data_IF_153905166093
#
_entry.id   IF_153905166093
#
_cell.length_a   1.000
_cell.length_b   1.000
_cell.length_c   1.000
_cell.angle_alpha   90.00
_cell.angle_beta   90.00
_cell.angle_gamma   90.00
#
_symmetry.space_group_name_H-M   'P 1'
#
loop_
_entity.id
_entity.type
_entity.pdbx_description
1 polymer ?
#
# COMPACT_ATOMS: atom_id res chain seq x y z
N UNK A 1 41.67 -11.31 -56.50
CA UNK A 1 40.40 -11.96 -55.74
C UNK A 1 41.12 -12.68 -54.51
N UNK A 2 41.08 -11.06 -53.74
CA UNK A 2 41.51 -11.77 -52.09
C UNK A 2 39.97 -12.29 -51.83
N UNK A 3 39.32 -13.53 -51.11
CA UNK A 3 38.70 -14.01 -50.24
C UNK A 3 38.77 -13.85 -48.70
N UNK A 4 37.82 -12.76 -48.23
CA UNK A 4 38.15 -12.48 -47.04
C UNK A 4 36.69 -13.59 -46.46
N UNK A 5 37.29 -14.83 -45.38
CA UNK A 5 37.49 -15.31 -44.51
C UNK A 5 36.58 -14.80 -43.06
N UNK A 6 35.60 -14.66 -43.54
CA UNK A 6 34.73 -13.98 -41.98
C UNK A 6 34.22 -15.29 -40.90
N UNK A 7 34.84 -15.30 -40.13
CA UNK A 7 34.65 -16.00 -38.91
C UNK A 7 33.56 -16.27 -38.24
N UNK A 8 32.38 -16.47 -37.82
CA UNK A 8 31.58 -15.88 -37.12
C UNK A 8 32.16 -16.66 -36.07
N UNK A 9 32.28 -15.83 -35.01
CA UNK A 9 31.98 -16.27 -33.35
C UNK A 9 30.53 -16.23 -32.95
N UNK A 10 30.17 -17.53 -32.94
CA UNK A 10 28.57 -17.64 -32.32
C UNK A 10 29.21 -18.20 -30.94
N UNK A 11 29.21 -16.88 -30.43
CA UNK A 11 29.40 -17.41 -28.57
C UNK A 11 27.69 -17.88 -28.23
N UNK A 12 27.70 -19.38 -27.85
CA UNK A 12 26.80 -19.58 -27.63
C UNK A 12 26.91 -19.62 -25.53
N UNK A 13 25.88 -18.65 -25.46
CA UNK A 13 25.67 -18.43 -24.82
C UNK A 13 24.52 -19.61 -23.44
N UNK A 14 25.54 -20.46 -22.97
CA UNK A 14 24.53 -21.15 -21.98
C UNK A 14 24.44 -21.20 -20.73
N UNK A 15 23.11 -20.20 -21.28
CA UNK A 15 22.41 -19.94 -19.64
C UNK A 15 22.23 -21.42 -19.19
N UNK A 16 23.22 -21.46 -18.02
CA UNK A 16 22.84 -22.33 -16.99
C UNK A 16 22.12 -21.70 -16.12
N UNK A 17 21.34 -21.60 -15.77
CA UNK A 17 20.32 -21.62 -15.56
C UNK A 17 20.51 -22.44 -13.96
N UNK A 18 21.41 -21.70 -13.20
CA UNK A 18 21.24 -22.46 -12.05
C UNK A 18 19.58 -23.09 -10.96
N UNK A 19 19.18 -24.15 -11.30
CA UNK A 19 18.00 -24.71 -11.52
C UNK A 19 18.28 -25.59 -9.54
N UNK A 20 18.27 -24.10 -9.20
CA UNK A 20 18.33 -24.97 -6.87
C UNK A 20 17.16 -26.20 -7.19
N UNK A 21 17.89 -27.10 -7.08
CA UNK A 21 17.63 -28.30 -7.04
C UNK A 21 16.40 -28.54 -5.85
N UNK A 22 15.02 -29.07 -6.09
CA UNK A 22 13.78 -29.55 -5.25
C UNK A 22 14.12 -30.09 -3.91
N UNK A 23 14.62 -29.06 -2.90
CA UNK A 23 15.17 -29.36 -1.75
C UNK A 23 13.75 -29.61 -0.94
N UNK A 24 13.06 -30.22 -0.17
CA UNK A 24 11.98 -30.14 0.88
C UNK A 24 12.30 -29.12 1.70
N UNK A 25 11.20 -28.44 2.01
CA UNK A 25 11.39 -27.41 3.44
C UNK A 25 12.21 -27.56 4.19
N UNK A 26 13.69 -27.09 3.72
CA UNK A 26 14.91 -27.05 4.81
C UNK A 26 14.75 -25.82 5.69
N UNK A 27 14.59 -25.59 6.81
CA UNK A 27 14.88 -24.38 7.37
C UNK A 27 16.46 -23.51 7.38
N UNK A 28 15.80 -22.46 6.76
CA UNK A 28 17.31 -21.41 6.65
C UNK A 28 18.21 -21.51 7.67
N UNK A 29 19.51 -21.91 7.88
CA UNK A 29 20.28 -22.03 8.53
C UNK A 29 20.92 -20.82 8.80
N UNK A 30 21.87 -20.82 9.45
CA UNK A 30 22.92 -19.45 10.00
C UNK A 30 23.52 -18.87 9.06
N UNK A 31 23.72 -19.47 8.07
CA UNK A 31 24.73 -18.44 7.09
C UNK A 31 23.30 -18.27 6.12
N UNK A 32 22.65 -18.72 5.33
CA UNK A 32 21.96 -17.95 4.66
C UNK A 32 21.24 -17.51 5.19
N UNK A 33 20.76 -17.46 6.25
CA UNK A 33 20.42 -16.09 7.36
C UNK A 33 21.50 -15.20 7.47
N UNK A 34 22.75 -15.01 7.72
CA UNK A 34 23.33 -13.90 7.53
C UNK A 34 23.44 -13.50 6.41
N UNK A 35 23.45 -14.26 5.10
CA UNK A 35 23.46 -13.90 3.59
C UNK A 35 22.62 -12.68 2.93
N UNK A 36 20.99 -13.37 3.28
CA UNK A 36 20.20 -12.78 3.37
C UNK A 36 20.10 -11.27 4.01
N UNK A 37 20.66 -11.11 5.06
CA UNK A 37 20.47 -9.76 6.02
C UNK A 37 21.71 -8.97 5.70
N UNK A 38 23.03 -9.23 5.19
CA UNK A 38 24.06 -9.04 4.22
C UNK A 38 23.50 -8.02 3.30
N UNK A 39 22.56 -9.04 2.50
CA UNK A 39 22.39 -8.48 0.84
C UNK A 39 21.21 -7.14 1.41
N UNK A 40 20.37 -7.31 1.93
CA UNK A 40 19.56 -6.53 2.68
C UNK A 40 19.71 -5.11 2.77
N UNK A 41 20.74 -5.38 4.01
CA UNK A 41 21.90 -4.29 4.33
C UNK A 41 22.50 -3.75 3.07
N UNK A 42 23.21 -4.39 2.93
CA UNK A 42 23.77 -3.60 1.44
C UNK A 42 23.07 -2.95 0.15
N UNK A 43 21.39 -3.26 0.06
CA UNK A 43 20.48 -2.99 -1.12
C UNK A 43 19.59 -1.42 -0.50
N UNK A 44 19.67 -1.47 0.91
CA UNK A 44 19.00 -0.42 1.72
C UNK A 44 20.39 0.73 1.31
N UNK A 45 21.59 0.27 1.54
CA UNK A 45 22.57 1.59 1.47
C UNK A 45 22.71 2.10 0.59
N UNK A 46 22.81 1.30 -0.99
CA UNK A 46 23.25 1.51 -1.81
C UNK A 46 21.38 2.36 -2.71
N UNK A 47 20.24 2.05 -2.55
CA UNK A 47 18.85 2.30 -2.93
C UNK A 47 18.43 2.98 -2.48
N UNK A 48 18.35 3.35 -1.09
CA UNK A 48 17.31 4.04 -0.20
C UNK A 48 17.40 5.02 -0.35
N UNK A 49 16.34 5.72 -0.68
CA UNK A 49 15.91 7.33 -1.26
C UNK A 49 16.58 8.15 0.15
N UNK A 50 16.31 7.86 1.37
CA UNK A 50 15.95 8.70 2.71
C UNK A 50 17.60 7.85 3.20
N UNK A 51 18.00 7.50 2.79
CA UNK A 51 19.37 7.04 3.56
C UNK A 51 20.22 8.00 4.13
N UNK A 52 20.15 9.33 3.48
CA UNK A 52 20.94 10.04 4.20
C UNK A 52 20.26 11.17 5.11
N UNK A 53 18.74 10.86 5.38
CA UNK A 53 18.58 11.33 6.53
C UNK A 53 18.24 11.05 7.75
N UNK A 54 18.88 9.41 7.62
CA UNK A 54 19.01 8.43 8.41
C UNK A 54 19.41 9.42 10.15
N UNK A 55 19.26 9.27 11.03
CA UNK A 55 20.01 9.47 12.47
C UNK A 55 20.48 8.96 13.13
N UNK A 56 20.38 7.60 12.43
CA UNK A 56 21.98 6.37 12.96
C UNK A 56 22.57 6.26 12.15
N UNK A 57 23.59 5.13 12.70
CA UNK A 57 24.97 4.45 11.33
C UNK A 57 23.84 2.99 11.34
N UNK A 58 23.43 3.12 9.76
CA UNK A 58 22.82 1.80 9.39
C UNK A 58 23.62 0.63 9.11
N UNK A 59 25.14 0.97 8.92
CA UNK A 59 25.67 -0.21 8.80
C UNK A 59 25.92 -0.92 10.54
N UNK A 60 26.32 -0.12 11.08
CA UNK A 60 26.21 -0.82 12.96
C UNK A 60 25.43 -0.93 13.20
N UNK A 61 23.75 -1.10 12.85
CA UNK A 61 22.41 -1.23 13.01
C UNK A 61 22.72 -2.85 12.58
N UNK A 62 22.81 -3.05 11.35
CA UNK A 62 22.66 -4.31 10.54
C UNK A 62 24.08 -5.71 10.99
N UNK A 63 25.20 -4.57 11.66
CA UNK A 63 26.45 -5.56 12.43
C UNK A 63 25.59 -6.04 13.68
N UNK A 64 25.05 -5.15 14.31
CA UNK A 64 24.61 -5.87 15.75
C UNK A 64 23.42 -6.69 15.43
N UNK A 65 22.68 -6.04 14.92
CA UNK A 65 21.61 -7.80 14.27
C UNK A 65 22.10 -9.21 13.84
N UNK A 66 23.04 -9.19 13.30
CA UNK A 66 23.78 -10.24 12.76
C UNK A 66 23.47 -11.43 14.29
N UNK A 67 23.59 -11.53 15.18
CA UNK A 67 23.78 -12.42 16.02
C UNK A 67 22.65 -12.87 16.46
N UNK A 68 21.32 -11.71 16.57
CA UNK A 68 20.19 -12.05 16.93
C UNK A 68 19.51 -12.83 15.77
N UNK A 69 19.72 -12.23 14.77
CA UNK A 69 18.89 -12.80 13.85
C UNK A 69 19.13 -13.86 12.80
N UNK A 70 20.73 -14.30 12.87
CA UNK A 70 20.87 -15.74 12.76
C UNK A 70 20.82 -17.07 13.87
N UNK A 71 20.28 -16.57 14.82
CA UNK A 71 19.78 -17.14 16.09
C UNK A 71 18.68 -17.45 15.94
N UNK A 72 17.70 -16.79 15.13
CA UNK A 72 16.57 -17.08 15.53
C UNK A 72 16.03 -18.54 15.14
N UNK A 73 14.98 -19.41 15.95
CA UNK A 73 14.42 -20.79 15.90
C UNK A 73 14.17 -21.63 14.58
N UNK A 74 13.01 -20.42 14.02
CA UNK A 74 12.20 -20.55 12.65
C UNK A 74 12.81 -19.26 11.89
N UNK A 75 11.86 -19.77 10.43
CA UNK A 75 12.13 -18.74 9.47
C UNK A 75 10.81 -17.77 9.71
N UNK A 76 9.52 -18.05 10.68
CA UNK A 76 9.20 -16.92 10.74
C UNK A 76 9.42 -16.02 11.43
N UNK A 77 10.50 -16.42 12.80
CA UNK A 77 11.03 -15.35 13.58
C UNK A 77 12.34 -14.51 12.56
N UNK A 78 12.86 -15.53 11.84
CA UNK A 78 13.66 -14.87 10.83
C UNK A 78 13.13 -13.42 9.66
N UNK A 79 11.80 -13.70 9.24
CA UNK A 79 11.21 -12.87 8.55
C UNK A 79 10.94 -11.56 9.81
N UNK A 80 10.11 -12.11 10.68
CA UNK A 80 9.71 -10.77 11.71
C UNK A 80 11.08 -10.13 12.25
N UNK A 81 12.18 -10.61 12.45
CA UNK A 81 12.82 -9.96 13.11
C UNK A 81 13.68 -8.98 11.73
N UNK A 82 13.83 -9.37 10.35
CA UNK A 82 13.78 -9.04 9.63
C UNK A 82 13.00 -7.90 9.41
N UNK A 83 11.53 -7.78 9.39
CA UNK A 83 10.87 -6.80 9.23
C UNK A 83 10.93 -5.62 10.42
N UNK A 84 11.49 -6.07 11.55
CA UNK A 84 11.36 -5.25 12.47
C UNK A 84 12.58 -4.36 12.70
N UNK A 85 13.85 -5.01 11.61
CA UNK A 85 15.18 -3.98 11.62
C UNK A 85 14.72 -2.63 10.42
N UNK A 86 14.12 -3.55 9.01
CA UNK A 86 13.43 -2.72 7.89
C UNK A 86 12.32 -1.38 8.59
N UNK A 87 11.42 -1.76 8.97
CA UNK A 87 10.96 -0.78 9.55
C UNK A 87 11.40 0.17 10.94
N UNK A 88 13.06 0.21 11.10
CA UNK A 88 14.04 1.19 11.47
C UNK A 88 13.93 2.16 10.54
N UNK A 89 14.00 1.95 9.23
CA UNK A 89 14.25 3.00 8.12
C UNK A 89 13.01 3.88 7.96
N UNK A 90 11.61 3.74 8.79
CA UNK A 90 10.62 4.83 8.66
C UNK A 90 9.68 5.19 7.29
N UNK A 91 9.99 4.00 6.51
CA UNK A 91 9.64 4.38 5.14
C UNK A 91 8.19 3.39 4.21
N UNK A 92 7.24 3.31 4.18
CA UNK A 92 6.39 2.96 3.81
C UNK A 92 6.16 1.90 2.62
N UNK A 93 7.36 2.29 1.80
CA UNK A 93 7.82 1.59 0.54
C UNK A 93 8.61 0.99 0.22
N UNK A 94 9.58 1.00 1.69
CA UNK A 94 10.59 0.02 2.30
C UNK A 94 9.85 -1.59 3.33
N UNK A 95 9.96 -2.72 2.42
CA UNK A 95 9.70 -3.81 3.63
C UNK A 95 10.13 -4.99 2.95
N UNK A 96 9.73 -5.82 3.61
CA UNK A 96 10.25 -7.20 3.33
C UNK A 96 9.15 -8.37 3.16
N UNK A 97 9.23 -9.30 2.62
CA UNK A 97 7.88 -9.94 2.13
C UNK A 97 8.15 -11.72 1.78
N UNK A 98 7.84 -12.55 2.12
CA UNK A 98 7.81 -13.81 1.56
C UNK A 98 7.69 -13.57 -0.03
N UNK A 99 8.28 -13.87 -0.94
CA UNK A 99 7.76 -14.49 -2.02
C UNK A 99 7.17 -15.33 -2.44
N UNK A 100 6.03 -15.55 -3.30
CA UNK A 100 4.96 -16.13 -3.91
C UNK A 100 5.64 -17.29 -4.71
N UNK A 101 6.36 -18.34 -3.58
CA UNK A 101 6.26 -19.92 -4.62
C UNK A 101 5.24 -20.85 -3.94
N UNK A 102 4.31 -20.83 -5.58
CA UNK A 102 3.12 -21.77 -5.58
C UNK A 102 3.28 -23.10 -4.54
N UNK A 103 4.20 -23.32 -4.72
CA UNK A 103 4.90 -24.91 -3.45
C UNK A 103 5.31 -24.48 -2.29
N UNK A 104 5.57 -22.78 -1.99
CA UNK A 104 5.78 -22.84 -0.90
C UNK A 104 5.20 -21.58 0.06
N UNK A 105 3.87 -21.43 -0.54
CA UNK A 105 2.81 -20.54 0.28
C UNK A 105 2.94 -20.60 1.68
N UNK A 106 3.64 -20.37 2.90
CA UNK A 106 3.85 -20.70 3.92
C UNK A 106 2.39 -20.54 4.19
N UNK A 107 1.87 -21.64 5.10
CA UNK A 107 0.11 -21.37 5.55
C UNK A 107 0.07 -20.97 6.65
N UNK A 108 1.69 -19.79 6.97
CA UNK A 108 1.54 -18.46 8.08
C UNK A 108 1.30 -17.11 7.58
N UNK A 109 0.92 -16.89 6.40
CA UNK A 109 0.41 -15.67 5.81
C UNK A 109 -1.05 -15.61 5.70
N UNK A 110 -2.29 -17.26 5.90
CA UNK A 110 -3.47 -16.70 5.52
C UNK A 110 -4.19 -16.04 6.51
N UNK A 111 -4.65 -14.95 6.48
CA UNK A 111 -5.19 -14.15 6.88
C UNK A 111 -6.92 -14.90 7.42
N UNK A 112 -7.61 -14.58 8.31
CA UNK A 112 -9.12 -14.66 8.50
C UNK A 112 -10.11 -14.75 7.34
N UNK A 113 -10.75 -14.96 6.77
CA UNK A 113 -11.52 -14.52 5.66
C UNK A 113 -12.49 -13.40 6.07
N UNK A 114 -11.90 -12.67 6.48
CA UNK A 114 -12.75 -10.98 6.95
C UNK A 114 -11.87 -9.91 6.46
N UNK A 115 -12.38 -8.59 5.85
CA UNK A 115 -11.52 -7.51 5.89
C UNK A 115 -12.12 -6.61 7.25
N UNK A 116 -11.06 -5.99 8.00
CA UNK A 116 -11.69 -4.96 8.91
C UNK A 116 -11.14 -3.63 8.78
N UNK A 117 -11.77 -3.00 9.62
CA UNK A 117 -10.95 -1.12 9.70
C UNK A 117 -11.38 -0.98 10.95
N UNK A 118 -10.53 0.17 11.59
CA UNK A 118 -10.29 0.77 12.77
C UNK A 118 -11.51 2.25 12.37
N UNK A 119 -12.50 2.66 13.52
CA UNK A 119 -13.02 3.94 13.25
C UNK A 119 -12.77 4.35 15.00
N UNK A 120 -11.88 5.66 14.87
CA UNK A 120 -11.74 5.74 15.77
C UNK A 120 -10.65 5.11 17.02
N UNK A 121 -11.44 4.42 18.27
CA UNK A 121 -10.90 3.35 19.08
C UNK A 121 -11.42 2.04 19.23
N UNK A 122 -12.20 1.76 18.12
CA UNK A 122 -12.92 0.38 17.62
C UNK A 122 -12.24 0.30 16.78
N UNK A 123 -12.80 -1.35 16.39
CA UNK A 123 -12.31 -2.09 15.17
C UNK A 123 -13.39 -3.18 14.78
N UNK A 124 -13.63 -3.04 13.34
CA UNK A 124 -15.07 -3.49 12.91
C UNK A 124 -14.70 -4.14 11.10
N UNK A 125 -15.58 -5.08 11.60
CA UNK A 125 -15.65 -6.03 10.30
C UNK A 125 -15.98 -5.27 9.10
N UNK A 126 -15.83 -4.97 8.21
CA UNK A 126 -16.27 -4.63 6.86
C UNK A 126 -16.45 -5.13 5.54
N UNK A 127 -15.77 -6.84 5.68
CA UNK A 127 -16.48 -7.79 4.70
C UNK A 127 -16.26 -9.28 5.46
N UNK A 128 -16.57 -10.10 5.41
CA UNK A 128 -16.90 -11.54 5.47
C UNK A 128 -16.53 -12.51 4.06
N UNK A 129 -15.77 -13.39 3.99
CA UNK A 129 -15.57 -14.26 2.55
C UNK A 129 -15.64 -15.87 3.59
N UNK A 130 -16.16 -16.07 4.50
CA UNK A 130 -16.20 -17.30 4.74
C UNK A 130 -17.87 -17.87 5.15
N UNK A 131 -18.59 -18.87 4.32
CA UNK A 131 -19.71 -19.04 4.88
C UNK A 131 -20.24 -19.91 6.85
N UNK A 132 -18.49 -20.13 7.06
CA UNK A 132 -18.37 -20.49 8.47
C UNK A 132 -18.56 -19.49 9.50
N UNK A 133 -17.63 -18.61 9.42
CA UNK A 133 -17.45 -17.24 10.06
C UNK A 133 -18.97 -16.47 9.80
N UNK A 134 -19.72 -16.69 9.09
CA UNK A 134 -21.34 -15.97 8.91
C UNK A 134 -22.30 -16.86 9.75
N UNK A 135 -22.44 -18.06 9.48
CA UNK A 135 -22.98 -18.58 10.37
C UNK A 135 -22.87 -18.88 11.77
N UNK A 136 -20.91 -18.68 11.94
CA UNK A 136 -21.16 -18.34 14.17
C UNK A 136 -21.50 -17.11 14.11
N UNK A 137 -21.84 -15.94 13.12
CA UNK A 137 -22.80 -14.79 13.44
C UNK A 137 -21.71 -13.72 13.13
N UNK A 138 -20.67 -13.83 12.51
CA UNK A 138 -19.96 -12.81 11.77
C UNK A 138 -20.25 -11.92 10.87
N UNK A 139 -20.62 -10.58 10.85
CA UNK A 139 -21.18 -10.19 9.80
C UNK A 139 -20.79 -8.66 9.88
N UNK A 140 -20.61 -7.92 8.64
CA UNK A 140 -20.59 -6.54 8.24
C UNK A 140 -21.10 -5.83 9.37
N UNK A 141 -19.62 -5.41 10.14
CA UNK A 141 -20.44 -4.35 11.32
C UNK A 141 -20.01 -5.23 12.44
N UNK A 142 -20.08 -5.71 12.81
CA UNK A 142 -19.23 -6.77 14.15
C UNK A 142 -18.43 -5.92 14.16
N UNK A 143 -17.84 -5.97 15.85
CA UNK A 143 -16.94 -4.97 16.19
C UNK A 143 -16.19 -6.00 16.71
N UNK A 144 -14.80 -5.95 16.56
CA UNK A 144 -13.75 -7.04 16.91
C UNK A 144 -13.49 -6.38 18.64
N UNK A 145 -13.74 -7.00 19.64
CA UNK A 145 -12.60 -6.97 21.00
C UNK A 145 -12.07 -6.90 22.02
N UNK A 146 -11.55 -8.37 21.42
CA UNK A 146 -10.49 -9.02 22.26
C UNK A 146 -9.76 -10.39 20.58
N UNK A 147 -9.01 -10.66 20.90
CA UNK A 147 -7.91 -11.76 20.10
C UNK A 147 -6.89 -12.08 20.89
N UNK A 148 -7.48 -13.55 21.39
CA UNK A 148 -6.66 -14.19 22.27
C UNK A 148 -6.79 -13.80 23.59
N UNK A 149 -7.65 -13.43 23.80
CA UNK A 149 -7.85 -12.66 25.29
C UNK A 149 -7.26 -11.41 25.57
N UNK A 150 -6.45 -10.50 24.42
CA UNK A 150 -5.96 -9.74 24.21
C UNK A 150 -6.96 -8.16 23.62
N UNK A 151 -6.50 -7.01 24.59
CA UNK A 151 -7.84 -6.17 23.48
C UNK A 151 -7.38 -6.00 21.94
N UNK A 152 -8.39 -5.60 21.07
CA UNK A 152 -7.92 -5.45 20.02
C UNK A 152 -7.01 -4.28 19.72
N UNK A 153 -7.12 -3.30 20.19
CA UNK A 153 -5.88 -2.13 19.79
C UNK A 153 -5.01 -2.59 20.23
N UNK A 154 -4.54 -3.34 21.25
CA UNK A 154 -3.08 -3.30 22.02
C UNK A 154 -2.55 -5.00 21.15
N UNK A 155 -3.52 -5.50 21.04
CA UNK A 155 -2.60 -6.60 19.81
C UNK A 155 -2.37 -5.98 18.44
N UNK A 156 -3.58 -5.17 17.67
CA UNK A 156 -2.97 -4.65 16.27
C UNK A 156 -1.55 -4.17 16.79
N UNK A 157 -1.30 -3.47 17.89
CA UNK A 157 0.05 -2.36 17.91
C UNK A 157 0.88 -3.20 18.45
N UNK A 158 0.92 -4.02 19.26
CA UNK A 158 1.92 -5.18 19.60
C UNK A 158 2.55 -6.44 18.76
N UNK A 159 1.57 -6.83 17.81
CA UNK A 159 1.13 -7.84 17.12
C UNK A 159 1.61 -7.42 15.83
N UNK A 160 1.10 -6.87 15.55
CA UNK A 160 0.84 -6.61 13.60
C UNK A 160 1.66 -5.25 13.36
N UNK A 161 1.49 -3.92 14.25
CA UNK A 161 2.13 -2.61 13.77
C UNK A 161 3.99 -2.59 13.45
N UNK A 162 4.67 -3.22 14.73
CA UNK A 162 6.34 -3.62 14.40
C UNK A 162 7.03 -4.41 13.10
N UNK A 163 5.55 -4.69 12.52
CA UNK A 163 6.31 -5.72 11.29
C UNK A 163 5.63 -4.87 10.00
N UNK A 164 5.00 -4.13 10.22
CA UNK A 164 4.40 -3.24 8.88
C UNK A 164 5.19 -1.92 9.21
N UNK A 165 5.74 -1.89 7.97
CA UNK A 165 6.15 -0.77 6.80
C UNK A 165 5.68 0.53 7.12
N UNK A 166 6.17 1.45 7.53
CA UNK A 166 5.45 3.11 7.74
C UNK A 166 6.43 4.25 7.83
N UNK A 167 5.28 5.16 6.78
CA UNK A 167 6.43 6.54 6.58
C UNK A 167 5.48 7.38 7.77
N UNK A 168 4.31 7.68 7.87
CA UNK A 168 3.54 8.32 9.11
C UNK A 168 2.81 7.77 10.43
N UNK A 169 3.12 8.74 11.14
CA UNK A 169 2.02 8.13 12.07
C UNK A 169 0.41 7.73 11.99
N UNK A 170 -0.29 8.63 11.16
CA UNK A 170 -1.51 7.86 10.86
C UNK A 170 -2.06 7.12 10.07
N UNK A 171 -0.33 6.77 9.22
CA UNK A 171 -0.67 4.85 8.18
C UNK A 171 -0.10 3.80 9.51
N UNK A 172 0.59 4.25 10.50
CA UNK A 172 0.63 3.11 11.80
C UNK A 172 -0.33 3.40 12.43
N UNK A 173 -1.09 3.83 12.71
CA UNK A 173 -2.50 3.97 13.46
C UNK A 173 -3.17 3.43 12.94
N UNK A 174 -3.34 3.39 11.26
CA UNK A 174 -4.40 2.84 10.92
C UNK A 174 -4.34 1.40 10.27
N UNK A 175 -3.31 1.50 9.76
CA UNK A 175 -2.99 0.25 8.33
C UNK A 175 -2.95 -1.07 9.18
N UNK A 176 -2.66 -1.40 10.39
CA UNK A 176 -2.53 -2.38 11.38
C UNK A 176 -3.81 -3.00 11.26
N UNK A 177 -4.97 -2.22 11.71
CA UNK A 177 -6.88 -2.50 11.58
C UNK A 177 -7.17 -2.54 10.19
N UNK A 178 -6.48 -2.55 9.07
CA UNK A 178 -7.23 -2.01 7.55
C UNK A 178 -7.30 -3.45 7.00
N UNK A 179 -7.98 -3.68 6.35
CA UNK A 179 -8.24 -4.95 4.76
C UNK A 179 -7.89 -6.47 5.74
N UNK A 180 -6.54 -7.01 5.95
CA UNK A 180 -6.71 -8.52 6.10
C UNK A 180 -5.82 -8.57 7.11
N UNK A 181 -5.05 -7.09 7.82
CA UNK A 181 -3.56 -7.04 8.22
C UNK A 181 -3.74 -7.78 9.45
N UNK A 182 -4.95 -6.91 10.13
CA UNK A 182 -5.09 -7.54 11.71
C UNK A 182 -5.12 -8.78 11.61
N UNK A 183 -6.01 -9.67 10.82
CA UNK A 183 -5.70 -10.86 10.71
C UNK A 183 -4.89 -11.76 10.14
N UNK A 184 -3.82 -11.22 9.37
CA UNK A 184 -2.63 -11.72 9.06
C UNK A 184 -1.61 -12.14 10.24
N UNK A 185 -2.08 -13.67 10.18
CA UNK A 185 -0.97 -14.45 11.88
C UNK A 185 -0.78 -15.47 11.60
N UNK A 186 0.64 -16.10 11.59
CA UNK A 186 1.29 -17.13 12.54
C UNK A 186 0.44 -18.37 12.14
N UNK A 187 0.61 -18.82 11.06
CA UNK A 187 0.35 -20.13 10.68
C UNK A 187 -0.66 -21.33 11.37
N UNK A 188 -1.12 -22.40 11.44
CA UNK A 188 -1.92 -22.93 11.91
C UNK A 188 -2.04 -22.83 13.33
N UNK A 189 -2.10 -22.16 14.00
CA UNK A 189 -2.81 -21.76 15.30
C UNK A 189 -4.02 -21.29 15.23
N UNK A 190 -4.66 -21.94 16.08
CA UNK A 190 -6.16 -21.18 16.25
C UNK A 190 -5.98 -19.88 16.77
N UNK A 191 -7.05 -19.19 16.50
CA UNK A 191 -7.53 -18.17 17.00
C UNK A 191 -8.42 -17.91 17.75
N UNK A 192 -8.86 -17.20 19.17
CA UNK A 192 -10.48 -17.03 19.54
C UNK A 192 -10.57 -15.61 19.38
N UNK A 193 -11.64 -15.09 18.94
CA UNK A 193 -11.72 -14.00 18.60
C UNK A 193 -13.38 -13.33 19.02
N UNK A 194 -13.31 -12.41 20.29
CA UNK A 194 -14.38 -12.11 20.77
C UNK A 194 -15.07 -11.08 20.01
N UNK A 195 -16.01 -10.95 19.42
CA UNK A 195 -16.89 -10.07 18.43
C UNK A 195 -18.17 -9.74 19.38
N UNK A 196 -18.27 -8.79 19.13
CA UNK A 196 -19.96 -7.45 19.31
C UNK A 196 -20.44 -6.96 17.80
N UNK A 197 -21.64 -7.98 18.93
CA UNK A 197 -22.90 -7.25 17.03
C UNK A 197 -23.39 -6.16 17.43
N UNK A 198 -24.35 -5.68 16.27
CA UNK A 198 -24.86 -4.41 16.07
C UNK A 198 -26.02 -4.40 16.72
N UNK A 199 -26.26 -5.32 17.70
CA UNK A 199 -27.21 -5.43 18.84
C UNK A 199 -26.45 -5.27 20.12
N UNK A 200 -25.54 -5.38 20.13
CA UNK A 200 -24.32 -5.36 21.43
C UNK A 200 -24.19 -6.60 22.34
N UNK A 201 -24.47 -7.70 21.27
CA UNK A 201 -24.36 -8.96 22.59
C UNK A 201 -22.95 -9.62 21.72
N UNK A 202 -22.27 -9.82 23.01
CA UNK A 202 -21.28 -10.36 22.69
C UNK A 202 -20.71 -12.02 22.48
N UNK A 203 -20.22 -12.52 21.37
CA UNK A 203 -19.96 -13.27 21.32
C UNK A 203 -18.55 -14.12 21.05
N UNK A 204 -17.97 -15.48 21.08
CA UNK A 204 -16.83 -15.78 20.71
C UNK A 204 -16.62 -16.42 19.56
N UNK A 205 -15.72 -16.72 18.58
CA UNK A 205 -15.31 -17.36 17.41
C UNK A 205 -14.06 -18.03 17.61
N UNK A 206 -13.72 -19.43 17.91
CA UNK A 206 -12.85 -20.12 18.08
C UNK A 206 -12.28 -20.79 16.81
N UNK A 207 -11.59 -20.27 16.04
CA UNK A 207 -11.11 -21.16 14.65
C UNK A 207 -9.55 -21.28 14.21
N UNK A 208 -9.81 -22.56 13.64
CA UNK A 208 -8.49 -22.70 13.32
C UNK A 208 -8.58 -21.50 11.99
N UNK A 209 -6.95 -21.49 11.10
CA UNK A 209 -6.80 -20.74 10.19
C UNK A 209 -7.71 -21.42 8.64
N UNK A 210 -7.75 -22.69 8.43
CA UNK A 210 -8.48 -23.11 7.54
C UNK A 210 -9.59 -23.20 7.31
N UNK A 211 -9.77 -21.91 7.28
CA UNK A 211 -11.73 -21.48 6.88
C UNK A 211 -11.65 -21.69 5.40
N UNK A 212 -12.79 -21.51 4.97
CA UNK A 212 -13.23 -21.32 3.19
C UNK A 212 -13.22 -20.46 3.30
N UNK A 213 -12.73 -20.18 1.86
CA UNK A 213 -12.53 -18.77 1.24
C UNK A 213 -14.08 -19.01 0.17
N UNK A 214 -15.33 -19.29 0.67
CA UNK A 214 -16.30 -19.88 -0.14
C UNK A 214 -17.41 -18.62 -0.74
N UNK A 215 -17.03 -17.58 0.24
CA UNK A 215 -18.20 -16.38 -0.26
C UNK A 215 -17.19 -15.61 -1.50
N UNK A 216 -17.66 -15.87 -2.91
CA UNK A 216 -16.61 -13.97 -3.54
C UNK A 216 -18.05 -12.98 -2.94
N UNK A 217 -16.77 -12.23 -3.35
CA UNK A 217 -17.77 -10.83 -3.53
C UNK A 217 -16.76 -9.70 -4.75
N UNK A 218 -17.85 -9.95 -5.19
CA UNK A 218 -17.26 -8.94 -6.95
C UNK A 218 -17.60 -7.51 -6.59
N UNK A 219 -16.79 -6.81 -5.30
CA UNK A 219 -16.71 -5.65 -5.61
C UNK A 219 -15.98 -5.31 -6.69
N UNK A 220 -16.34 -4.28 -7.53
CA UNK A 220 -15.35 -3.91 -8.39
C UNK A 220 -14.55 -2.84 -7.67
N UNK A 221 -13.31 -2.57 -8.12
CA UNK A 221 -12.09 -1.53 -7.95
C UNK A 221 -12.73 -0.39 -8.28
N UNK A 222 -13.38 -0.24 -9.05
CA UNK A 222 -13.84 0.89 -9.70
C UNK A 222 -15.46 0.83 -10.09
N UNK A 223 -16.10 2.34 -9.63
CA UNK A 223 -18.00 2.26 -9.55
C UNK A 223 -18.47 3.28 -9.98
N UNK A 224 -19.39 3.75 -10.30
CA UNK A 224 -19.62 5.25 -10.25
C UNK A 224 -21.62 5.09 -9.74
N UNK A 225 -21.86 5.14 -9.04
CA UNK A 225 -23.98 5.86 -8.45
C UNK A 225 -23.96 7.56 -8.43
N UNK A 226 -24.93 7.65 -8.68
CA UNK A 226 -25.77 9.07 -9.04
C UNK A 226 -26.34 9.23 -7.21
N UNK A 227 -26.18 9.83 -6.68
CA UNK A 227 -27.05 10.38 -5.07
C UNK A 227 -27.97 11.47 -5.49
N UNK A 228 -28.43 11.69 -4.36
CA UNK A 228 -29.43 13.02 -4.38
C UNK A 228 -28.67 13.93 -4.97
N UNK A 229 -29.67 14.96 -5.49
CA UNK A 229 -29.09 16.37 -6.52
C UNK A 229 -28.48 15.72 -7.43
N UNK A 230 -28.20 15.18 -8.24
CA UNK A 230 -27.33 14.30 -9.50
C UNK A 230 -26.31 14.52 -9.11
N UNK A 231 -25.79 14.48 -8.15
CA UNK A 231 -24.34 14.06 -7.60
C UNK A 231 -23.71 12.69 -7.52
N UNK A 232 -22.78 12.68 -8.57
CA UNK A 232 -21.90 11.90 -8.75
C UNK A 232 -21.53 11.04 -7.46
N UNK A 233 -20.74 9.99 -7.21
CA UNK A 233 -20.34 9.50 -6.54
C UNK A 233 -19.04 8.62 -7.22
N UNK A 234 -18.37 8.90 -7.84
CA UNK A 234 -17.13 7.71 -8.40
C UNK A 234 -15.90 7.16 -7.38
N UNK A 235 -16.04 6.20 -7.07
CA UNK A 235 -15.00 5.15 -6.10
C UNK A 235 -13.76 4.72 -7.27
N UNK A 236 -12.98 4.76 -6.53
CA UNK A 236 -11.25 4.17 -7.11
C UNK A 236 -11.23 3.73 -6.48
N UNK A 237 -10.65 2.60 -6.21
CA UNK A 237 -9.98 1.69 -4.51
C UNK A 237 -8.96 1.65 -4.74
N UNK A 238 -8.35 1.24 -6.46
CA UNK A 238 -6.85 0.92 -7.13
C UNK A 238 -6.30 1.64 -7.68
N UNK A 239 -5.14 1.46 -8.18
CA UNK A 239 -4.71 2.05 -9.04
C UNK A 239 -3.56 0.79 -9.98
N UNK A 240 -3.64 -0.64 -9.19
CA UNK A 240 -3.20 -1.74 -9.94
C UNK A 240 -3.54 -1.94 -11.71
N UNK A 241 -2.94 -2.13 -11.94
CA UNK A 241 -3.25 -2.55 -13.42
C UNK A 241 -3.80 -3.41 -13.82
N UNK A 242 -4.59 -4.36 -12.67
CA UNK A 242 -5.29 -5.77 -13.07
C UNK A 242 -6.78 -5.29 -11.89
N UNK A 243 -6.65 -3.91 -11.53
CA UNK A 243 -7.84 -3.41 -10.88
C UNK A 243 -8.78 -1.87 -11.69
N UNK A 244 -7.53 -0.79 -12.19
CA UNK A 244 -7.90 -0.11 -13.13
C UNK A 244 -8.51 -0.50 -14.17
N UNK A 245 -9.79 -0.31 -14.55
CA UNK A 245 -9.94 -0.68 -16.12
C UNK A 245 -10.38 0.92 -17.20
N UNK A 246 -9.67 1.44 -17.84
CA UNK A 246 -9.50 2.40 -18.78
C UNK A 246 -10.74 2.38 -19.12
N UNK A 247 -11.20 1.65 -19.84
CA UNK A 247 -12.51 1.19 -21.30
C UNK A 247 -13.57 1.15 -20.09
N UNK A 248 -13.68 0.42 -18.87
CA UNK A 248 -14.52 0.56 -18.33
C UNK A 248 -15.07 2.20 -17.48
N UNK A 249 -13.66 2.97 -17.50
CA UNK A 249 -14.18 4.46 -16.92
C UNK A 249 -14.65 4.99 -18.17
N UNK A 250 -13.93 4.42 -19.58
CA UNK A 250 -14.53 5.65 -20.52
C UNK A 250 -16.01 5.35 -20.90
N UNK A 251 -16.80 3.94 -20.23
CA UNK A 251 -18.20 3.82 -20.78
C UNK A 251 -18.43 4.37 -19.04
N UNK A 252 -18.19 4.86 -18.26
CA UNK A 252 -18.75 4.85 -17.17
C UNK A 252 -18.63 7.20 -17.34
N UNK A 253 -18.03 7.74 -17.43
CA UNK A 253 -17.64 8.79 -17.89
C UNK A 253 -18.81 9.79 -18.52
N UNK A 254 -19.48 9.15 -19.97
CA UNK A 254 -20.87 9.48 -20.35
C UNK A 254 -21.70 10.07 -19.41
N UNK A 255 -21.77 9.21 -18.35
CA UNK A 255 -23.01 9.14 -17.23
C UNK A 255 -22.11 10.13 -16.00
N UNK A 256 -20.82 10.41 -15.76
CA UNK A 256 -20.43 11.11 -14.84
C UNK A 256 -20.57 12.32 -15.90
N UNK A 257 -20.22 12.81 -16.91
CA UNK A 257 -20.35 14.16 -17.55
C UNK A 257 -22.16 14.64 -17.46
N UNK A 258 -23.27 13.77 -17.15
CA UNK A 258 -24.74 13.88 -17.02
C UNK A 258 -24.52 14.80 -15.54
N UNK A 259 -24.27 14.21 -14.49
CA UNK A 259 -23.88 14.63 -12.84
C UNK A 259 -23.83 16.33 -12.90
N UNK A 260 -24.53 17.43 -11.41
CA UNK A 260 -24.32 18.61 -11.24
C UNK A 260 -23.09 18.57 -10.81
N UNK A 261 -22.63 17.53 -10.20
CA UNK A 261 -21.12 17.52 -9.08
C UNK A 261 -20.68 16.39 -8.95
N UNK A 262 -19.41 16.27 -8.90
CA UNK A 262 -18.68 14.77 -8.72
C UNK A 262 -18.31 14.29 -7.27
N UNK A 263 -18.04 13.44 -6.53
CA UNK A 263 -17.25 13.22 -5.41
C UNK A 263 -16.65 11.77 -6.32
N UNK A 264 -14.91 12.45 -6.14
CA UNK A 264 -14.08 11.16 -6.15
C UNK A 264 -13.79 10.66 -4.84
N UNK A 265 -14.02 9.20 -4.79
CA UNK A 265 -13.34 8.45 -3.54
C UNK A 265 -12.61 7.34 -3.95
N UNK A 266 -11.32 7.83 -3.24
CA UNK A 266 -9.70 7.42 -3.31
C UNK A 266 -9.63 6.76 -2.06
N UNK A 267 -10.06 6.65 -0.90
CA UNK A 267 -9.64 6.48 0.26
C UNK A 267 -9.61 4.83 0.13
N UNK A 268 -8.42 4.31 0.63
CA UNK A 268 -8.00 3.01 0.74
C UNK A 268 -7.79 1.98 -0.64
N UNK A 269 -7.25 3.49 -1.07
CA UNK A 269 -6.77 3.24 -2.64
C UNK A 269 -5.38 3.13 -2.21
N UNK A 270 -4.83 2.02 -2.00
CA UNK A 270 -3.01 1.93 -2.04
C UNK A 270 -2.31 2.39 -2.94
N UNK A 271 -2.56 2.73 -4.36
CA UNK A 271 -1.79 3.17 -5.23
C UNK A 271 -1.85 2.22 -6.76
N UNK A 272 -0.71 1.88 -7.24
CA UNK A 272 -0.48 1.12 -8.09
C UNK A 272 0.46 2.18 -9.62
N UNK A 273 -0.20 1.53 -10.75
CA UNK A 273 0.68 2.61 -11.75
C UNK A 273 -0.08 3.78 -11.76
N UNK A 274 1.13 4.99 -11.51
CA UNK A 274 0.56 6.41 -11.97
C UNK A 274 0.01 6.28 -12.90
N UNK A 275 0.42 6.23 -14.33
CA UNK A 275 -0.29 6.59 -15.20
C UNK A 275 -1.95 6.16 -15.23
N UNK A 276 -2.55 5.37 -14.74
CA UNK A 276 -3.56 5.46 -14.16
C UNK A 276 -4.42 6.75 -13.19
N UNK A 277 -3.70 7.60 -12.67
CA UNK A 277 -3.43 8.30 -11.92
C UNK A 277 -3.99 10.02 -12.97
N UNK A 278 -2.72 9.73 -13.56
CA UNK A 278 -2.58 10.60 -14.93
C UNK A 278 -3.65 10.68 -15.87
N UNK A 279 -4.23 9.40 -16.63
CA UNK A 279 -5.21 9.48 -16.89
C UNK A 279 -6.73 9.83 -16.38
N UNK A 280 -6.81 9.38 -15.52
CA UNK A 280 -7.42 10.03 -14.66
C UNK A 280 -7.92 11.35 -14.25
N UNK A 281 -7.12 12.40 -14.46
CA UNK A 281 -7.32 13.91 -13.92
C UNK A 281 -6.86 14.05 -15.15
N UNK A 282 -6.67 13.95 -16.25
CA UNK A 282 -6.62 14.02 -17.09
C UNK A 282 -8.29 14.67 -18.00
N UNK A 283 -9.47 13.89 -17.63
CA UNK A 283 -10.46 14.25 -17.77
C UNK A 283 -11.23 15.32 -16.96
N UNK A 284 -10.21 15.84 -16.29
CA UNK A 284 -10.81 17.14 -15.15
C UNK A 284 -10.41 18.30 -15.35
N UNK A 285 -9.74 18.18 -15.91
CA UNK A 285 -8.53 19.52 -16.03
C UNK A 285 -8.33 20.26 -17.80
N UNK A 286 -8.65 21.53 -17.68
CA UNK A 286 -8.16 22.38 -18.51
C UNK A 286 -6.97 22.54 -19.90
N UNK A 287 -6.11 22.79 -18.98
CA UNK A 287 -4.76 23.57 -19.25
C UNK A 287 -3.91 21.94 -18.06
N UNK A 288 -2.64 22.36 -18.96
CA UNK A 288 -1.63 21.00 -18.54
C UNK A 288 -1.25 21.60 -17.19
N UNK A 289 -1.13 20.80 -16.39
CA UNK A 289 -0.59 20.99 -15.24
C UNK A 289 0.87 19.87 -14.84
N UNK A 290 1.64 20.66 -14.16
CA UNK A 290 3.05 20.39 -13.91
C UNK A 290 3.06 19.38 -12.92
N UNK A 291 3.37 18.32 -13.13
CA UNK A 291 4.04 17.60 -12.05
C UNK A 291 5.11 17.58 -10.86
N UNK A 292 5.02 16.87 -9.95
CA UNK A 292 6.20 16.93 -8.87
C UNK A 292 7.21 16.78 -9.17
N UNK A 293 8.38 16.99 -8.74
CA UNK A 293 9.88 16.77 -9.30
C UNK A 293 10.60 15.78 -8.29
N UNK A 294 10.43 14.67 -9.14
CA UNK A 294 11.34 13.33 -8.30
C UNK A 294 12.90 13.66 -8.33
N UNK A 295 13.86 13.05 -7.09
CA UNK A 295 14.63 12.37 -7.25
C UNK A 295 15.15 10.92 -6.88
N UNK A 296 16.07 10.39 -7.37
CA UNK A 296 16.97 9.06 -7.39
C UNK A 296 18.33 9.22 -6.51
N UNK A 297 18.63 8.83 -5.94
CA UNK A 297 20.20 8.80 -4.99
C UNK A 297 21.42 7.60 -6.23
N UNK A 298 22.22 8.77 -6.47
CA UNK A 298 23.07 7.98 -7.75
C UNK A 298 24.39 7.40 -6.55
N UNK A 299 24.74 6.38 -6.49
CA UNK A 299 26.26 5.55 -6.29
C UNK A 299 27.46 5.71 -6.73
N UNK A 300 28.01 6.79 -7.02
CA UNK A 300 29.33 6.46 -7.68
C UNK A 300 30.85 6.08 -6.23
N UNK A 301 30.80 4.86 -6.51
CA UNK A 301 32.22 4.29 -5.58
C UNK A 301 33.44 5.35 -5.40
N UNK A 302 33.96 5.54 -6.45
CA UNK A 302 35.21 6.73 -6.63
C UNK A 302 34.38 8.15 -5.42
N UNK A 303 33.56 8.66 -5.79
CA UNK A 303 33.47 9.58 -5.22
C UNK A 303 32.98 9.44 -3.96
N UNK A 304 31.74 8.41 -3.38
CA UNK A 304 32.46 8.00 -2.34
C UNK A 304 33.31 7.38 -1.20
N UNK A 305 34.51 7.07 -2.09
CA UNK A 305 35.76 6.58 -1.41
C UNK A 305 36.56 8.01 -1.50
N UNK A 306 35.93 9.11 -1.88
CA UNK A 306 36.61 10.66 -1.78
C UNK A 306 36.21 11.35 -0.91
N UNK A 307 35.02 11.02 -0.14
CA UNK A 307 33.95 11.32 0.71
C UNK A 307 33.15 12.95 0.09
N UNK A 308 33.01 12.04 -1.36
CA UNK A 308 32.08 13.58 -1.94
C UNK A 308 30.96 13.13 -1.43
N UNK A 309 29.83 14.20 -1.49
CA UNK A 309 28.39 14.09 -1.41
C UNK A 309 27.70 13.33 -2.47
N UNK A 310 26.84 12.35 -1.79
CA UNK A 310 25.99 11.49 -3.01
C UNK A 310 25.35 12.94 -3.99
N UNK A 311 25.12 11.93 -4.98
CA UNK A 311 24.92 12.86 -6.26
C UNK A 311 23.56 11.81 -6.25
N UNK A 312 22.47 12.86 -7.02
CA UNK A 312 21.37 12.85 -7.21
C UNK A 312 20.72 12.93 -8.58
N UNK A 313 20.61 12.21 -9.18
CA UNK A 313 19.26 12.15 -10.41
C UNK A 313 18.17 12.76 -10.32
N UNK A 314 17.66 14.05 -10.75
CA UNK A 314 16.70 14.88 -10.67
C UNK A 314 15.91 14.85 -12.06
N UNK A 315 14.58 14.77 -11.95
CA UNK A 315 14.23 15.09 -13.23
C UNK A 315 12.18 16.12 -12.87
N UNK A 316 11.98 16.61 -13.21
CA UNK A 316 10.37 17.13 -13.57
C UNK A 316 9.91 16.38 -14.55
N UNK A 317 9.36 15.40 -14.87
CA UNK A 317 7.93 15.02 -16.17
C UNK A 317 7.41 15.91 -16.63
N UNK A 318 6.99 15.93 -17.72
CA UNK A 318 6.26 16.45 -18.48
C UNK A 318 4.96 17.17 -18.05
N UNK A 319 4.29 17.98 -17.95
CA UNK A 319 2.98 18.40 -17.69
C UNK A 319 2.00 17.19 -18.34
N UNK A 320 1.25 17.16 -16.90
CA UNK A 320 -0.13 16.26 -17.62
C UNK A 320 -0.73 17.13 -18.78
N UNK A 321 -1.68 16.59 -19.50
CA UNK A 321 -2.23 17.38 -20.65
C UNK A 321 -3.72 16.99 -20.41
N UNK A 322 -4.74 17.99 -20.55
CA UNK A 322 -5.90 17.27 -20.51
C UNK A 322 -6.23 16.32 -21.91
N UNK A 323 -7.33 15.70 -21.45
CA UNK A 323 -7.72 14.79 -22.58
C UNK A 323 -8.59 15.39 -23.75
N UNK A 324 -7.73 14.91 -24.99
CA UNK A 324 -8.03 15.78 -25.64
C UNK A 324 -9.44 15.45 -26.72
N UNK A 325 -9.76 13.90 -26.33
CA UNK A 325 -10.56 13.08 -27.29
C UNK A 325 -12.56 13.02 -26.76
N UNK A 326 -12.11 13.73 -25.55
CA UNK A 326 -13.81 13.55 -24.59
C UNK A 326 -13.73 14.79 -24.07
N UNK A 327 -15.12 15.20 -23.68
CA UNK A 327 -15.87 16.64 -23.45
C UNK A 327 -14.83 16.42 -21.76
N UNK A 328 -13.85 17.55 -21.39
CA UNK A 328 -13.76 17.75 -19.90
C UNK A 328 -14.59 18.30 -18.95
N UNK A 329 -14.47 16.92 -17.66
CA UNK A 329 -16.02 17.40 -16.86
C UNK A 329 -15.72 18.97 -15.97
N UNK A 330 -16.42 19.87 -16.04
CA UNK A 330 -15.94 21.02 -15.81
C UNK A 330 -16.50 21.55 -14.46
N UNK A 331 -17.86 20.89 -13.92
CA UNK A 331 -18.52 21.06 -12.65
C UNK A 331 -17.82 20.82 -11.62
N UNK A 332 -18.16 21.13 -10.15
CA UNK A 332 -17.70 21.04 -9.14
C UNK A 332 -17.37 19.34 -8.78
N UNK A 333 -15.69 19.46 -8.11
CA UNK A 333 -15.69 18.05 -7.95
C UNK A 333 -15.14 18.64 -6.14
N UNK A 334 -15.33 17.42 -5.49
CA UNK A 334 -14.87 17.05 -4.23
C UNK A 334 -13.87 15.51 -4.05
N UNK A 335 -12.52 15.58 -4.05
CA UNK A 335 -11.53 14.61 -3.62
C UNK A 335 -11.71 13.67 -2.34
N UNK A 336 -12.14 12.57 -1.76
CA UNK A 336 -12.19 11.55 -0.53
C UNK A 336 -11.06 11.02 -0.70
N UNK A 337 -10.48 11.53 0.60
CA UNK A 337 -9.07 10.76 0.99
C UNK A 337 -8.58 10.25 2.44
N UNK A 338 -8.15 9.05 2.72
CA UNK A 338 -8.34 8.64 4.56
C UNK A 338 -6.48 8.14 4.44
N UNK A 339 -5.99 7.58 5.59
CA UNK A 339 -5.11 7.53 6.07
C UNK A 339 -4.25 6.44 5.85
N UNK A 340 -4.63 5.55 4.94
CA UNK A 340 -4.82 4.19 3.83
C UNK A 340 -4.62 4.92 2.40
N UNK A 341 -5.06 5.92 2.21
CA UNK A 341 -4.38 6.89 0.32
C UNK A 341 -3.23 6.54 0.13
N UNK A 342 -2.66 6.08 -0.65
CA UNK A 342 -0.82 5.74 -0.88
C UNK A 342 -0.92 5.61 -2.07
N UNK A 343 0.74 5.99 -1.66
CA UNK A 343 1.45 5.65 -3.79
C UNK A 343 1.19 6.33 -4.44
N UNK A 344 0.82 5.97 -5.49
CA UNK A 344 -0.04 6.57 -7.15
C UNK A 344 -1.36 7.14 -6.35
N UNK A 345 -1.91 6.86 -5.85
CA UNK A 345 -3.02 7.67 -5.02
C UNK A 345 -2.77 8.60 -4.46
N UNK A 346 -1.61 9.21 -3.83
CA UNK A 346 -0.81 10.26 -3.79
C UNK A 346 -0.40 11.31 -4.45
N UNK A 347 0.03 10.45 -5.56
CA UNK A 347 0.27 11.48 -6.86
C UNK A 347 -1.04 12.14 -7.45
N UNK A 348 -2.26 11.18 -7.34
CA UNK A 348 -3.19 11.72 -7.66
C UNK A 348 -3.63 12.87 -7.23
N UNK A 349 -3.78 13.14 -5.70
CA UNK A 349 -3.98 13.86 -4.96
C UNK A 349 -3.44 15.12 -5.04
N UNK A 350 -1.57 15.18 -5.59
CA UNK A 350 -0.94 15.81 -5.94
C UNK A 350 -1.16 16.99 -6.75
N UNK A 351 -1.91 16.11 -8.13
CA UNK A 351 -2.19 16.66 -9.15
C UNK A 351 -3.49 17.09 -9.23
N UNK A 352 -4.00 16.51 -8.33
CA UNK A 352 -5.91 17.76 -8.14
C UNK A 352 -5.55 18.60 -7.64
N UNK A 353 -4.64 18.37 -6.40
CA UNK A 353 -4.08 19.95 -5.48
C UNK A 353 -3.46 20.84 -6.70
N UNK A 354 -2.48 20.77 -7.30
CA UNK A 354 -1.73 21.73 -8.28
C UNK A 354 -2.58 22.47 -9.15
N UNK A 355 -3.80 21.11 -10.09
CA UNK A 355 -4.38 21.65 -10.82
C UNK A 355 -5.95 22.64 -10.38
N UNK A 356 -6.00 22.42 -8.66
CA UNK A 356 -7.12 23.30 -8.06
C UNK A 356 -8.54 23.04 -8.11
N UNK A 357 -8.49 21.96 -8.54
CA UNK A 357 -9.39 21.10 -9.27
C UNK A 357 -10.62 20.99 -8.39
N UNK A 358 -10.69 21.04 -7.56
CA UNK A 358 -11.73 21.01 -5.88
C UNK A 358 -10.97 21.10 -4.64
N UNK A 359 -12.18 20.36 -3.69
CA UNK A 359 -11.33 20.25 -2.41
C UNK A 359 -11.23 18.90 -2.29
N UNK A 360 -10.04 18.77 -0.69
CA UNK A 360 -10.02 17.37 -0.73
C UNK A 360 -10.10 17.25 0.85
N UNK A 361 -11.29 15.88 0.76
CA UNK A 361 -11.97 15.61 2.75
C UNK A 361 -11.78 14.81 3.06
N UNK A 362 -11.63 14.58 4.33
CA UNK A 362 -11.33 13.57 4.48
C UNK A 362 -10.24 13.73 6.01
N UNK A 363 -8.90 12.63 6.05
CA UNK A 363 -8.05 12.84 7.14
C UNK A 363 -6.66 12.68 6.08
N UNK A 364 -5.59 13.23 6.33
CA UNK A 364 -4.16 12.79 5.83
C UNK A 364 -3.87 11.77 5.85
N UNK A 365 -3.41 11.67 4.00
CA UNK A 365 -3.17 10.30 3.64
C UNK A 365 -1.51 9.42 4.12
N UNK A 366 -1.27 8.79 3.47
CA UNK A 366 -0.51 7.66 4.26
C UNK A 366 1.24 8.28 4.02
N UNK A 367 1.54 9.25 2.97
CA UNK A 367 2.91 10.29 3.59
C UNK A 367 3.26 9.02 2.73
N UNK A 368 4.01 8.86 1.51
CA UNK A 368 4.67 7.67 1.09
C UNK A 368 4.53 7.43 -0.70
N UNK A 369 5.67 7.75 -1.44
CA UNK A 369 5.71 7.70 -2.46
C UNK A 369 7.28 7.09 -2.78
N UNK A 370 7.45 6.63 -4.02
CA UNK A 370 8.88 6.28 -4.29
C UNK A 370 9.32 5.33 -5.14
N UNK A 371 8.49 4.99 -6.11
CA UNK A 371 8.66 4.48 -7.08
C UNK A 371 9.49 3.12 -7.00
N UNK A 372 9.38 2.31 -5.97
CA UNK A 372 10.66 1.13 -5.04
C UNK A 372 10.54 0.47 -5.76
N UNK A 373 12.15 -0.36 -5.89
CA UNK A 373 12.43 -1.48 -6.92
C UNK A 373 11.92 -2.74 -6.00
N UNK A 374 11.90 -3.94 -6.76
CA UNK A 374 11.59 -5.53 -6.16
C UNK A 374 13.27 -5.99 -6.02
N UNK A 375 13.55 -6.56 -5.35
CA UNK A 375 14.88 -6.96 -5.02
C UNK A 375 14.73 -8.49 -4.39
N UNK A 376 14.99 -9.92 -5.30
CA UNK A 376 14.72 -10.96 -4.84
C UNK A 376 16.60 -11.14 -3.87
N UNK A 377 15.72 -11.52 -2.58
CA UNK A 377 16.55 -11.15 -1.64
C UNK A 377 17.36 -12.80 -0.95
N UNK A 378 16.49 -13.92 -2.36
CA UNK A 378 16.96 -15.55 -2.70
C UNK A 378 16.30 -16.38 -1.41
N UNK A 379 16.19 -17.47 -1.14
CA UNK A 379 15.62 -18.32 -0.30
C UNK A 379 14.21 -18.12 -0.32
N UNK A 380 13.49 -17.64 -0.85
CA UNK A 380 12.02 -17.23 -1.11
C UNK A 380 12.04 -15.73 -0.13
N UNK A 381 12.72 -15.05 -0.05
CA UNK A 381 12.45 -13.80 1.05
C UNK A 381 12.63 -12.81 -0.79
N UNK A 382 11.66 -12.00 -0.34
CA UNK A 382 12.76 -10.64 -1.07
C UNK A 382 12.15 -9.15 -0.42
N UNK A 383 12.82 -8.02 -0.99
CA UNK A 383 12.38 -7.14 -0.30
C UNK A 383 11.76 -5.75 -1.34
N UNK A 384 11.19 -4.46 -1.07
CA UNK A 384 10.80 -3.55 -1.57
C UNK A 384 12.02 -2.49 -1.13
N UNK A 385 12.48 -1.78 -1.83
CA UNK A 385 13.01 -0.48 -1.04
C UNK A 385 12.71 1.17 -1.95
N UNK A 386 12.28 1.64 -1.47
CA UNK A 386 12.00 2.83 -1.68
C UNK A 386 13.06 3.39 -2.69
N UNK A 387 13.25 3.98 -3.87
CA UNK A 387 14.93 4.48 -4.81
C UNK A 387 14.13 5.99 -5.10
N UNK A 388 13.33 6.77 -4.93
CA UNK A 388 12.68 8.19 -5.19
C UNK A 388 12.12 9.31 -3.94
N UNK A 389 12.70 10.36 -4.30
CA UNK A 389 12.32 11.22 -3.24
C UNK A 389 11.16 12.27 -3.94
N UNK A 390 9.88 12.20 -3.21
CA UNK A 390 9.26 13.21 -4.72
C UNK A 390 9.04 14.62 -3.84
N UNK A 391 8.84 15.22 -4.95
CA UNK A 391 7.87 16.60 -3.80
C UNK A 391 6.48 16.69 -4.60
N UNK A 392 5.51 17.44 -3.96
CA UNK A 392 4.67 18.05 -5.30
C UNK A 392 4.86 19.17 -5.87
N UNK A 393 3.32 19.64 -6.84
CA UNK A 393 3.64 20.67 -7.54
C UNK A 393 4.22 21.74 -7.47
N UNK A 394 4.22 21.92 -6.36
CA UNK A 394 4.37 23.75 -5.54
C UNK A 394 6.00 23.65 -5.41
N UNK A 395 6.64 22.35 -5.26
CA UNK A 395 7.97 22.03 -4.59
C UNK A 395 8.03 21.53 -2.68
N UNK A 396 6.71 21.40 -2.15
CA UNK A 396 6.60 20.92 -1.15
C UNK A 396 7.16 19.64 -0.72
N UNK A 397 7.68 19.22 0.33
CA UNK A 397 7.74 17.85 0.65
C UNK A 397 6.34 17.25 1.60
N UNK A 398 5.84 15.65 0.95
CA UNK A 398 4.70 15.45 1.35
C UNK A 398 5.02 14.16 1.81
N UNK A 399 6.17 13.07 1.69
CA UNK A 399 6.72 11.92 2.57
C UNK A 399 6.59 12.10 3.60
N UNK A 400 6.19 10.91 4.70
CA UNK A 400 6.78 11.38 5.36
C UNK A 400 5.59 12.29 6.33
N UNK A 401 4.97 12.84 5.98
CA UNK A 401 3.39 13.93 6.17
C UNK A 401 2.57 13.56 6.51
N UNK A 402 2.29 13.11 5.01
CA UNK A 402 0.72 12.85 3.56
C UNK A 402 -0.08 14.50 3.25
N UNK A 403 -0.34 14.09 2.07
CA UNK A 403 -1.32 15.21 1.70
C UNK A 403 -2.91 15.69 2.71
N UNK A 404 -2.39 16.42 3.16
CA UNK A 404 -3.62 17.62 4.34
C UNK A 404 -4.30 17.54 3.42
N UNK A 405 -5.82 17.34 3.93
CA UNK A 405 -7.24 17.54 3.73
C UNK A 405 -7.62 18.92 3.61
N UNK A 406 -8.17 19.87 2.67
CA UNK A 406 -8.77 21.40 2.94
C UNK A 406 -10.07 20.85 3.69
N UNK A 407 -10.70 20.25 4.22
CA UNK A 407 -11.65 19.89 5.04
C UNK A 407 -11.35 18.58 5.92
N UNK A 408 -11.22 18.53 6.86
CA UNK A 408 -11.19 17.88 8.01
C UNK A 408 -12.39 16.85 8.34
N UNK A 409 -12.81 15.32 7.68
CA UNK A 409 -13.37 14.86 8.16
C UNK A 409 -13.50 13.52 8.96
N UNK A 410 -14.00 12.64 9.33
CA UNK A 410 -13.42 10.97 10.05
C UNK A 410 -15.30 10.51 10.26
N UNK A 411 -14.52 9.03 9.86
CA UNK A 411 -15.56 8.24 9.61
C UNK A 411 -16.27 8.25 11.36
N UNK A 412 -17.80 8.22 11.24
CA UNK A 412 -18.83 8.44 12.79
C UNK A 412 -19.16 6.76 12.82
N UNK A 413 -19.11 6.16 14.28
CA UNK A 413 -19.10 5.29 14.70
C UNK A 413 -20.63 4.99 14.26
N UNK A 414 -21.58 5.42 14.91
CA UNK A 414 -23.33 5.44 14.34
C UNK A 414 -23.18 5.63 12.99
N UNK A 415 -22.83 6.26 12.62
CA UNK A 415 -23.03 6.22 11.00
C UNK A 415 -23.10 5.03 10.26
N UNK A 416 -21.74 4.57 10.70
CA UNK A 416 -21.20 3.27 9.63
C UNK A 416 -21.96 2.07 10.44
N UNK A 417 -22.41 2.15 11.47
CA UNK A 417 -23.08 0.91 12.14
C UNK A 417 -24.57 1.19 11.43
N UNK A 418 -25.38 1.82 10.88
CA UNK A 418 -26.55 2.34 10.59
C UNK A 418 -26.25 2.27 9.27
N UNK A 419 -25.22 1.67 8.49
CA UNK A 419 -24.71 1.65 6.82
C UNK A 419 -24.72 3.35 6.21
N UNK A 420 -24.48 4.30 6.64
CA UNK A 420 -23.82 5.75 6.25
C UNK A 420 -22.88 5.54 6.29
N UNK A 421 -22.36 6.77 5.56
CA UNK A 421 -20.82 7.22 5.55
C UNK A 421 -20.49 8.77 5.91
N UNK A 422 -20.21 9.27 6.59
CA UNK A 422 -20.57 10.26 7.20
C UNK A 422 -19.22 11.33 6.89
N UNK A 423 -17.93 10.91 6.04
CA UNK A 423 -17.52 11.66 5.05
C UNK A 423 -17.76 11.75 3.74
N UNK A 424 -18.86 10.87 2.97
CA UNK A 424 -19.62 11.38 2.17
C UNK A 424 -20.68 12.33 2.57
N UNK A 425 -21.23 12.25 3.49
CA UNK A 425 -22.67 13.36 3.68
C UNK A 425 -21.91 14.48 3.82
N UNK A 426 -20.78 14.93 4.24
CA UNK A 426 -19.65 16.15 4.57
C UNK A 426 -19.32 16.22 3.35
N UNK A 427 -19.03 15.85 2.06
CA UNK A 427 -19.17 15.85 0.85
C UNK A 427 -20.27 16.60 0.23
N UNK A 428 -21.28 15.69 0.81
CA UNK A 428 -22.86 16.05 -0.19
C UNK A 428 -22.83 17.67 0.17
N UNK A 429 -23.04 18.00 1.65
CA UNK A 429 -23.51 19.35 2.20
C UNK A 429 -22.50 20.17 1.44
N UNK A 430 -20.96 19.74 1.27
CA UNK A 430 -20.43 20.87 1.07
C UNK A 430 -20.99 21.05 -0.79
N UNK A 431 -21.08 20.43 -1.52
CA UNK A 431 -21.51 20.57 -2.97
C UNK A 431 -22.83 21.22 -3.11
N UNK A 432 -23.86 21.07 -2.05
CA UNK A 432 -25.15 21.46 -2.18
C UNK A 432 -24.63 22.98 -1.99
N UNK A 433 -23.85 23.02 -1.00
CA UNK A 433 -23.45 24.71 -0.34
C UNK A 433 -22.87 25.73 -1.66
N UNK A 434 -22.55 25.11 -2.76
CA UNK A 434 -21.63 25.77 -3.58
C UNK A 434 -22.96 25.89 -5.14
#
# INVERSE_FOLDING_TARGET
MKKIFILLFVCLFINKSFAYGETGKAELNAPTKAYILSRFCTEVKYNFAFYDKLNFNWDSLCVASIPSLTATSSDEDFLKGMQLLCNQLHDGHTYIFPMNNPKNQADWIRPFPMKTKRIGDRVFVTDVYSSNLQQSGVHPGCEIIEIDGENVLDYGNKHIRPHLASSTPQWAKYKPFAEFELTKDKGSKSSKILFKNKKGKEFTVESNRNLSWDLKKDTPSMSFKVKEDNIGLLTVGSFQNSDFNRTYFDELYDEILKTDALIIDIRNNSGGNSSHADYLISHFIHLPIPQGTWSSPMYIAAHASWNYPREWYMQTPDPILPMDEKEIYQKPIVLLVNATTFSSAENFCVLFKGAKRGKIIGTPTGGSTGNPIFIDLGFGLGCCICTEHELDTDGNEFIGIGIQPDIVAEEDINTFLNNGDSVIEKALDFLRSK
#
